data_IF_550689529694
#
_entry.id   IF_550689529694
#
_cell.length_a   1.000
_cell.length_b   1.000
_cell.length_c   1.000
_cell.angle_alpha   90.00
_cell.angle_beta   90.00
_cell.angle_gamma   90.00
#
_symmetry.space_group_name_H-M   'P 1'
#
loop_
_entity.id
_entity.type
_entity.pdbx_description
1 polymer ?
#
# COMPACT_ATOMS: atom_id res chain seq x y z
N UNK A 1 16.54 -16.36 -54.80
CA UNK A 1 16.54 -16.69 -53.55
C UNK A 1 17.28 -15.53 -52.81
N UNK A 2 16.71 -14.91 -51.65
CA UNK A 2 17.93 -13.63 -50.58
C UNK A 2 17.70 -12.24 -51.25
N UNK A 3 17.60 -11.31 -50.04
CA UNK A 3 18.27 -9.89 -50.09
C UNK A 3 17.41 -9.11 -51.10
N UNK A 4 16.94 -7.44 -50.31
CA UNK A 4 16.54 -6.29 -50.61
C UNK A 4 15.26 -5.96 -50.43
N UNK A 5 14.26 -6.10 -49.67
CA UNK A 5 13.68 -4.69 -49.05
C UNK A 5 13.73 -4.51 -47.70
N UNK A 6 14.57 -3.20 -47.41
CA UNK A 6 14.39 -2.75 -46.53
C UNK A 6 13.60 -1.26 -47.13
N UNK A 7 12.92 -0.65 -46.06
CA UNK A 7 11.92 0.78 -46.10
C UNK A 7 10.60 0.27 -46.53
N UNK A 8 9.90 -0.16 -45.69
CA UNK A 8 8.65 1.46 -45.12
C UNK A 8 8.68 0.96 -43.80
N UNK A 9 8.45 1.78 -43.19
CA UNK A 9 7.93 2.04 -41.56
C UNK A 9 7.49 3.23 -41.52
N UNK A 10 5.75 2.59 -41.45
CA UNK A 10 4.85 3.60 -41.38
C UNK A 10 3.32 2.63 -40.80
N UNK A 11 2.84 3.22 -39.84
CA UNK A 11 1.46 2.52 -39.50
C UNK A 11 1.27 2.04 -38.23
N UNK A 12 1.48 2.33 -37.38
CA UNK A 12 0.50 2.44 -35.91
C UNK A 12 -0.67 2.11 -35.90
N UNK A 13 -1.43 0.68 -35.68
CA UNK A 13 -2.43 0.19 -35.45
C UNK A 13 -2.94 -0.08 -34.05
N UNK A 14 -3.66 1.29 -33.37
CA UNK A 14 -4.33 1.72 -32.46
C UNK A 14 -5.66 1.14 -32.42
N UNK A 15 -5.68 -0.53 -32.33
CA UNK A 15 -7.02 -1.14 -31.85
C UNK A 15 -7.63 -0.65 -30.93
N UNK A 16 -8.56 0.25 -31.70
CA UNK A 16 -10.21 0.94 -30.75
C UNK A 16 -10.91 -0.27 -30.77
N UNK A 17 -11.79 -1.19 -30.04
CA UNK A 17 -12.99 -1.88 -29.81
C UNK A 17 -13.96 -1.07 -30.28
N UNK A 18 -14.44 -1.06 -31.71
CA UNK A 18 -15.63 -0.51 -31.52
C UNK A 18 -16.74 -2.23 -32.47
N UNK A 19 -17.64 -2.53 -31.19
CA UNK A 19 -18.54 -3.82 -31.56
C UNK A 19 -19.42 -3.20 -32.35
N UNK A 20 -19.88 -3.82 -33.55
CA UNK A 20 -20.58 -3.41 -34.47
C UNK A 20 -21.88 -4.71 -34.39
N UNK A 21 -22.90 -4.19 -34.65
CA UNK A 21 -23.81 -5.18 -34.34
C UNK A 21 -24.89 -5.16 -35.85
N UNK A 22 -25.74 -5.86 -36.53
CA UNK A 22 -26.60 -5.85 -37.75
C UNK A 22 -27.57 -5.27 -37.24
N UNK A 23 -28.30 -4.67 -38.08
CA UNK A 23 -29.82 -4.36 -38.23
C UNK A 23 -30.58 -4.97 -39.04
N UNK A 24 -31.73 -5.91 -38.57
CA UNK A 24 -32.08 -6.60 -39.46
C UNK A 24 -32.91 -6.12 -40.84
N UNK A 25 -33.53 -5.31 -40.97
CA UNK A 25 -34.28 -4.39 -41.87
C UNK A 25 -33.38 -3.96 -43.55
N UNK A 26 -32.19 -4.14 -43.09
CA UNK A 26 -31.29 -3.48 -44.52
C UNK A 26 -29.72 -3.80 -44.52
N UNK A 27 -29.68 -4.73 -45.36
CA UNK A 27 -28.39 -5.74 -45.37
C UNK A 27 -26.89 -4.31 -45.56
N UNK A 28 -27.01 -3.21 -44.32
CA UNK A 28 -26.13 -2.47 -44.61
C UNK A 28 -25.54 -2.23 -43.12
N UNK A 29 -24.33 -2.15 -42.86
CA UNK A 29 -23.34 -2.28 -41.71
C UNK A 29 -24.01 -0.01 -41.36
N UNK A 30 -24.30 -0.03 -40.12
CA UNK A 30 -24.22 1.47 -39.62
C UNK A 30 -23.90 1.56 -38.72
N UNK A 31 -22.24 2.00 -38.54
CA UNK A 31 -21.71 2.57 -37.23
C UNK A 31 -22.10 3.85 -36.88
N UNK A 32 -22.98 3.39 -35.18
CA UNK A 32 -23.16 4.47 -34.67
C UNK A 32 -22.25 5.14 -33.93
N UNK A 33 -21.49 6.66 -34.60
CA UNK A 33 -21.00 7.63 -33.39
C UNK A 33 -22.24 8.47 -32.45
N UNK A 34 -21.53 8.25 -31.08
CA UNK A 34 -21.96 9.35 -30.57
C UNK A 34 -20.94 10.36 -30.19
N UNK A 35 -22.51 11.47 -30.97
CA UNK A 35 -21.67 12.40 -30.82
C UNK A 35 -22.19 13.17 -29.20
N UNK A 36 -21.62 13.52 -28.49
CA UNK A 36 -21.98 14.29 -27.69
C UNK A 36 -21.98 15.91 -27.92
N UNK A 37 -22.78 16.32 -27.98
CA UNK A 37 -23.28 18.09 -28.33
C UNK A 37 -23.24 18.48 -27.12
N UNK A 38 -22.34 19.08 -26.65
CA UNK A 38 -22.61 20.46 -25.69
C UNK A 38 -23.51 21.35 -25.98
N UNK A 39 -23.90 21.40 -24.37
CA UNK A 39 -25.00 22.68 -23.73
C UNK A 39 -24.65 23.69 -24.60
N UNK A 40 -26.44 24.04 -25.14
CA UNK A 40 -26.52 25.74 -25.55
C UNK A 40 -27.39 26.39 -24.87
N UNK A 41 -27.58 26.98 -23.68
CA UNK A 41 -28.51 27.61 -23.32
C UNK A 41 -28.92 28.92 -24.20
N UNK A 42 -30.07 29.38 -24.18
CA UNK A 42 -30.86 30.69 -24.43
C UNK A 42 -32.12 30.86 -24.42
N UNK A 43 -32.02 31.84 -23.51
CA UNK A 43 -33.67 33.05 -23.82
C UNK A 43 -35.24 32.28 -23.07
N UNK A 44 -35.46 33.12 -21.93
CA UNK A 44 -36.15 34.22 -22.12
C UNK A 44 -37.49 34.30 -22.26
N UNK A 45 -38.51 35.13 -21.71
CA UNK A 45 -38.58 35.79 -20.97
C UNK A 45 -40.10 35.96 -19.97
N UNK A 46 -39.77 36.53 -18.67
CA UNK A 46 -41.42 37.15 -18.21
C UNK A 46 -41.40 36.96 -16.78
N UNK A 47 -40.92 38.14 -15.89
CA UNK A 47 -41.62 39.30 -15.22
C UNK A 47 -42.65 38.52 -14.12
N UNK A 48 -42.18 39.00 -12.87
CA UNK A 48 -43.55 39.24 -12.16
C UNK A 48 -42.93 39.98 -10.46
N UNK A 49 -43.44 41.29 -10.55
CA UNK A 49 -42.91 42.33 -9.62
C UNK A 49 -43.95 41.83 -8.44
N UNK A 50 -43.30 42.06 -7.33
CA UNK A 50 -44.18 42.39 -6.06
C UNK A 50 -42.89 43.08 -5.23
N UNK A 51 -42.46 44.12 -5.14
CA UNK A 51 -41.68 44.91 -3.72
C UNK A 51 -42.66 44.82 -2.85
N UNK A 52 -42.76 44.28 -1.21
CA UNK A 52 -43.46 45.01 -0.28
C UNK A 52 -42.50 44.83 0.68
N UNK A 53 -41.29 45.90 1.60
CA UNK A 53 -41.63 46.55 2.77
C UNK A 53 -40.85 45.61 4.17
N UNK A 54 -39.83 45.94 3.73
CA UNK A 54 -39.66 45.64 5.72
C UNK A 54 -40.55 45.94 6.72
N UNK A 55 -40.53 45.41 7.71
CA UNK A 55 -40.61 45.62 9.29
C UNK A 55 -39.48 44.84 10.24
N UNK A 56 -38.96 45.98 10.87
CA UNK A 56 -37.98 45.12 11.80
C UNK A 56 -39.23 45.48 13.30
N UNK A 57 -38.40 45.11 14.68
CA UNK A 57 -38.03 45.31 15.74
C UNK A 57 -37.82 44.06 16.98
N UNK A 58 -36.66 44.65 17.47
CA UNK A 58 -36.09 43.87 18.14
C UNK A 58 -37.48 43.61 19.66
N UNK A 59 -37.31 42.14 19.90
CA UNK A 59 -37.92 41.85 21.61
C UNK A 59 -36.81 41.42 22.21
N UNK A 60 -36.15 42.29 22.82
CA UNK A 60 -35.41 41.76 23.95
C UNK A 60 -36.13 40.75 25.07
N UNK A 61 -35.25 40.27 25.59
CA UNK A 61 -35.24 39.74 26.87
C UNK A 61 -34.20 39.17 27.49
N UNK A 62 -33.83 39.21 28.34
CA UNK A 62 -32.06 39.55 29.07
C UNK A 62 -32.32 38.18 30.33
N UNK A 63 -31.10 38.34 30.76
CA UNK A 63 -30.71 37.57 32.03
C UNK A 63 -30.89 37.07 32.92
N UNK A 64 -30.23 35.51 32.72
CA UNK A 64 -30.41 34.85 33.86
C UNK A 64 -28.13 33.78 33.97
N UNK A 65 -27.46 34.94 34.81
CA UNK A 65 -26.38 34.87 34.61
C UNK A 65 -26.07 34.25 36.69
N UNK A 66 -25.75 33.03 36.74
CA UNK A 66 -25.42 32.66 38.13
C UNK A 66 -24.36 31.48 37.46
N UNK A 67 -23.04 32.45 38.08
CA UNK A 67 -21.58 31.84 38.09
C UNK A 67 -21.98 31.16 39.22
N UNK A 68 -21.25 29.81 39.55
CA UNK A 68 -20.84 28.85 40.82
C UNK A 68 -19.37 28.19 40.47
N UNK A 69 -18.48 29.30 40.38
CA UNK A 69 -17.47 29.24 40.29
C UNK A 69 -16.77 28.51 41.76
N UNK A 70 -16.74 26.92 41.53
CA UNK A 70 -16.07 26.06 42.18
C UNK A 70 -15.32 25.84 41.55
N UNK A 71 -13.91 26.29 42.94
CA UNK A 71 -12.54 26.52 42.24
C UNK A 71 -11.62 25.22 42.67
N UNK A 72 -12.16 23.77 41.85
CA UNK A 72 -11.14 22.51 42.33
C UNK A 72 -9.41 23.07 41.79
N UNK A 73 -8.64 23.16 42.78
CA UNK A 73 -7.20 23.11 42.43
C UNK A 73 -6.83 21.36 42.05
N UNK A 74 -6.32 21.79 40.99
CA UNK A 74 -5.46 20.02 40.71
C UNK A 74 -4.31 20.04 41.24
N UNK A 75 -4.13 18.67 42.41
CA UNK A 75 -2.95 18.65 43.29
C UNK A 75 -1.79 18.43 42.59
N UNK A 76 -0.64 18.60 42.30
CA UNK A 76 0.41 18.93 41.89
C UNK A 76 0.74 17.42 42.17
N UNK A 77 1.16 16.59 41.91
CA UNK A 77 1.86 15.59 42.18
C UNK A 77 3.22 15.83 41.95
N UNK A 78 4.19 16.46 42.56
CA UNK A 78 5.42 16.02 42.16
C UNK A 78 6.06 14.60 41.95
N UNK A 79 5.73 13.68 41.24
CA UNK A 79 6.16 12.97 41.11
C UNK A 79 7.16 13.16 39.55
N UNK A 80 8.63 13.77 40.08
CA UNK A 80 9.62 13.09 38.81
C UNK A 80 9.63 11.95 38.53
N UNK A 81 8.80 11.64 37.85
CA UNK A 81 8.70 10.07 37.20
C UNK A 81 10.30 10.41 36.02
N UNK A 82 10.91 10.32 36.43
CA UNK A 82 12.26 10.20 35.41
C UNK A 82 11.79 9.35 33.97
N UNK A 83 11.53 10.39 33.01
CA UNK A 83 11.02 10.18 31.79
C UNK A 83 11.95 8.80 31.63
N UNK A 84 11.79 7.51 31.33
CA UNK A 84 12.91 6.87 30.93
C UNK A 84 12.87 7.40 29.58
N UNK A 85 14.18 8.18 28.61
CA UNK A 85 14.44 8.24 27.63
C UNK A 85 14.30 7.20 27.13
N UNK A 86 13.11 7.25 26.03
CA UNK A 86 13.20 6.10 25.16
C UNK A 86 13.54 6.77 24.38
N UNK A 87 15.04 6.35 24.04
CA UNK A 87 16.10 6.09 22.77
C UNK A 87 15.26 4.99 21.75
N UNK A 88 14.16 5.38 21.57
CA UNK A 88 13.74 4.20 20.72
C UNK A 88 14.02 4.53 19.30
N UNK A 89 15.23 3.31 19.19
CA UNK A 89 16.14 3.70 17.88
C UNK A 89 15.36 3.90 16.38
N UNK A 90 15.61 4.86 15.52
CA UNK A 90 14.81 5.13 14.20
C UNK A 90 15.73 5.01 13.43
N UNK A 91 15.37 5.24 11.89
CA UNK A 91 16.04 5.63 10.90
C UNK A 91 15.13 6.31 9.82
N UNK A 92 15.91 7.56 9.51
CA UNK A 92 14.96 8.24 8.49
C UNK A 92 15.06 7.44 6.96
N UNK A 93 14.36 7.73 6.31
CA UNK A 93 13.99 7.02 5.34
C UNK A 93 13.49 8.13 4.42
N UNK A 94 12.66 9.30 4.46
CA UNK A 94 12.70 10.39 3.87
C UNK A 94 12.85 11.88 4.55
N UNK A 95 13.25 12.50 4.56
CA UNK A 95 13.70 14.03 5.40
C UNK A 95 12.04 14.77 5.45
N UNK A 96 11.11 14.22 4.49
CA UNK A 96 9.66 14.79 4.69
C UNK A 96 9.13 13.98 5.71
N UNK A 97 9.06 13.31 6.48
CA UNK A 97 8.29 12.86 6.84
C UNK A 97 9.42 12.26 8.39
N UNK A 98 8.14 11.46 9.50
CA UNK A 98 9.15 10.83 10.68
C UNK A 98 9.59 9.73 10.34
N UNK A 99 10.58 9.74 11.07
CA UNK A 99 11.77 8.89 11.44
C UNK A 99 10.97 6.74 11.73
N UNK A 100 11.50 6.08 10.97
CA UNK A 100 10.83 5.08 11.17
C UNK A 100 11.76 4.29 12.43
N UNK A 101 10.97 3.45 13.25
CA UNK A 101 11.44 3.04 14.58
C UNK A 101 12.32 1.66 13.95
N UNK A 102 13.08 1.37 14.83
CA UNK A 102 13.87 0.39 14.32
C UNK A 102 12.90 -1.12 14.87
N UNK A 103 12.19 -0.61 15.76
CA UNK A 103 11.22 -1.78 16.70
C UNK A 103 10.20 -1.25 16.66
N UNK A 104 8.84 -2.11 16.78
CA UNK A 104 7.46 -1.96 16.51
C UNK A 104 6.91 -2.57 17.50
N UNK A 105 6.03 -2.39 18.18
CA UNK A 105 5.55 -3.37 19.68
C UNK A 105 3.97 -3.14 19.69
N UNK A 106 3.37 -3.67 20.28
CA UNK A 106 1.46 -3.32 20.79
C UNK A 106 1.33 -2.01 22.01
N UNK A 107 2.97 -1.16 22.13
CA UNK A 107 2.51 -0.48 23.31
C UNK A 107 2.52 0.92 22.32
N UNK A 108 2.78 0.72 20.92
CA UNK A 108 3.07 2.21 20.70
C UNK A 108 2.02 1.98 18.94
N UNK A 109 1.88 0.72 18.42
CA UNK A 109 1.00 0.59 17.40
C UNK A 109 0.02 -0.46 17.74
N UNK A 110 -0.97 -0.72 16.57
CA UNK A 110 -2.00 -1.39 17.02
C UNK A 110 -1.93 -2.92 16.24
N UNK A 111 -0.52 -3.31 16.92
CA UNK A 111 -0.13 -4.55 15.80
C UNK A 111 -0.17 -5.98 16.97
N UNK A 112 0.08 -7.14 16.61
CA UNK A 112 -0.29 -8.32 17.53
C UNK A 112 0.87 -8.79 18.07
N UNK A 113 2.17 -8.29 17.63
CA UNK A 113 3.62 -9.03 18.36
C UNK A 113 4.55 -7.73 18.03
N UNK A 114 5.82 -8.14 18.76
CA UNK A 114 7.04 -6.73 18.09
C UNK A 114 7.40 -7.32 16.78
N UNK A 115 8.04 -6.48 16.55
CA UNK A 115 8.57 -6.58 14.62
C UNK A 115 10.03 -5.62 14.82
N UNK A 116 10.49 -5.68 14.00
CA UNK A 116 12.06 -5.46 13.82
C UNK A 116 12.14 -5.03 12.29
N UNK A 117 12.65 -4.07 11.75
CA UNK A 117 13.13 -3.23 10.50
C UNK A 117 13.46 -4.49 9.96
N UNK A 118 13.45 -4.94 8.76
CA UNK A 118 13.63 -6.00 7.74
C UNK A 118 14.35 -4.53 6.82
N UNK A 119 13.75 -3.83 6.56
CA UNK A 119 14.23 -2.68 4.87
C UNK A 119 13.16 -1.57 5.02
N UNK A 120 13.53 -0.75 4.10
CA UNK A 120 13.19 0.45 4.32
C UNK A 120 13.91 1.20 2.90
N UNK A 121 12.76 1.92 2.49
CA UNK A 121 13.11 2.96 1.18
C UNK A 121 11.65 3.72 0.48
N UNK A 122 11.63 3.91 -0.63
CA UNK A 122 10.42 4.56 -1.24
C UNK A 122 10.00 4.39 -2.50
N UNK A 123 8.49 4.47 -2.20
CA UNK A 123 8.15 4.20 -3.77
C UNK A 123 8.52 5.24 -4.83
N UNK A 124 8.48 4.49 -5.22
CA UNK A 124 8.53 5.67 -7.07
C UNK A 124 7.55 5.28 -7.84
N UNK A 125 6.87 5.85 -8.47
CA UNK A 125 6.17 5.96 -10.05
C UNK A 125 6.85 6.27 -11.14
N UNK A 126 6.54 5.44 -12.06
CA UNK A 126 7.95 5.23 -13.20
C UNK A 126 7.88 6.46 -14.62
N UNK A 127 7.54 7.57 -14.33
CA UNK A 127 6.65 8.63 -15.07
C UNK A 127 7.76 9.76 -15.19
N UNK A 128 8.23 9.87 -13.58
CA UNK A 128 8.64 11.00 -13.15
C UNK A 128 9.96 10.72 -11.88
N UNK A 129 9.80 9.19 -11.49
CA UNK A 129 10.58 9.06 -10.15
C UNK A 129 10.02 9.56 -9.22
N UNK A 130 8.84 10.32 -9.45
CA UNK A 130 8.06 11.07 -7.92
C UNK A 130 8.04 10.13 -6.94
N UNK A 131 8.38 10.75 -5.66
CA UNK A 131 8.13 9.74 -4.38
C UNK A 131 6.81 9.71 -4.26
N UNK A 132 5.83 8.69 -3.99
CA UNK A 132 4.77 8.51 -3.73
C UNK A 132 4.68 8.30 -1.82
N UNK A 133 4.91 7.69 -1.20
CA UNK A 133 5.35 7.27 0.18
C UNK A 133 7.13 6.68 -0.10
N UNK A 134 7.84 6.67 1.97
CA UNK A 134 8.35 6.27 2.54
C UNK A 134 7.53 4.97 2.97
N UNK A 135 8.21 3.40 2.99
CA UNK A 135 8.02 2.06 3.58
C UNK A 135 9.06 1.74 4.49
N UNK A 136 8.84 1.02 5.48
CA UNK A 136 9.28 -0.09 6.20
C UNK A 136 8.61 -1.52 6.15
N UNK A 137 9.31 -1.89 5.73
CA UNK A 137 9.06 -3.75 5.97
C UNK A 137 9.94 -4.08 7.33
N UNK A 138 8.82 -5.08 8.27
CA UNK A 138 9.53 -5.21 9.32
C UNK A 138 9.06 -6.72 9.18
N UNK A 139 9.67 -7.33 10.40
CA UNK A 139 9.70 -8.90 10.59
C UNK A 139 9.27 -8.98 11.92
N UNK A 140 8.32 -10.19 12.51
CA UNK A 140 7.97 -10.28 13.82
C UNK A 140 9.19 -10.86 14.55
N UNK A 141 9.50 -10.40 15.53
CA UNK A 141 11.05 -10.50 15.95
C UNK A 141 10.77 -12.45 16.25
N UNK A 142 10.01 -12.87 17.23
CA UNK A 142 9.74 -14.00 17.21
C UNK A 142 9.74 -15.69 15.74
N UNK A 143 9.94 -15.04 14.56
CA UNK A 143 9.69 -15.50 13.63
C UNK A 143 10.70 -15.30 12.68
N UNK A 144 12.06 -14.61 13.58
CA UNK A 144 13.84 -14.57 12.56
C UNK A 144 14.04 -15.96 12.02
N UNK A 145 13.80 -17.06 13.30
CA UNK A 145 14.00 -18.17 13.09
C UNK A 145 13.31 -19.19 11.95
N UNK A 146 12.37 -18.68 11.47
CA UNK A 146 11.82 -19.36 10.05
C UNK A 146 12.60 -18.93 8.75
N UNK A 147 13.40 -17.98 8.89
CA UNK A 147 13.83 -17.53 7.95
C UNK A 147 14.93 -18.62 7.40
N UNK A 148 15.83 -19.40 8.63
CA UNK A 148 16.93 -20.14 8.10
C UNK A 148 16.32 -21.92 8.25
N UNK A 149 15.19 -21.78 8.87
CA UNK A 149 14.53 -23.10 9.14
C UNK A 149 14.38 -23.16 7.92
N UNK A 150 13.53 -22.13 6.92
CA UNK A 150 12.66 -22.41 5.51
C UNK A 150 13.21 -22.23 4.83
N UNK A 151 15.09 -21.64 4.51
CA UNK A 151 15.84 -21.43 3.47
C UNK A 151 17.34 -22.42 3.73
N UNK A 152 16.96 -23.35 4.20
CA UNK A 152 18.34 -24.16 4.46
C UNK A 152 19.04 -25.01 3.16
N UNK A 153 20.22 -25.67 3.63
CA UNK A 153 20.72 -26.66 2.54
C UNK A 153 19.89 -27.64 1.86
N UNK A 154 18.83 -28.21 3.03
CA UNK A 154 18.01 -28.82 2.34
C UNK A 154 16.79 -28.27 1.21
N UNK A 155 16.38 -27.58 2.01
CA UNK A 155 15.93 -26.25 0.37
C UNK A 155 16.80 -26.13 -0.58
N UNK A 156 17.67 -25.84 -1.04
CA UNK A 156 18.62 -25.48 -1.64
C UNK A 156 19.22 -26.68 -2.81
N UNK A 157 19.56 -27.92 -2.24
CA UNK A 157 19.65 -28.97 -3.01
C UNK A 157 18.54 -29.43 -3.44
N UNK A 158 17.06 -29.61 -2.84
CA UNK A 158 15.98 -30.03 -3.40
C UNK A 158 15.42 -28.87 -4.46
N UNK A 159 15.19 -27.68 -4.73
CA UNK A 159 14.79 -27.08 -5.55
C UNK A 159 15.84 -26.28 -6.51
N UNK A 160 16.96 -26.47 -6.24
CA UNK A 160 17.95 -25.69 -7.53
C UNK A 160 18.84 -26.74 -7.29
N UNK A 161 19.58 -26.77 -8.77
CA UNK A 161 20.31 -27.72 -9.76
C UNK A 161 21.89 -27.02 -10.12
N UNK A 162 21.62 -25.50 -9.78
CA UNK A 162 23.07 -24.75 -10.18
C UNK A 162 23.59 -24.53 -8.89
N UNK A 163 23.30 -25.29 -7.92
CA UNK A 163 24.63 -25.20 -6.38
C UNK A 163 25.73 -25.02 -6.87
N UNK A 164 26.62 -23.88 -6.18
CA UNK A 164 27.90 -23.95 -6.16
C UNK A 164 28.57 -24.76 -5.37
N UNK A 165 29.18 -25.77 -5.33
CA UNK A 165 30.01 -26.71 -4.64
C UNK A 165 30.83 -26.08 -3.71
N UNK A 166 31.57 -25.40 -4.67
CA UNK A 166 32.68 -24.42 -3.92
C UNK A 166 32.31 -23.41 -2.75
N UNK A 167 30.95 -23.19 -2.64
CA UNK A 167 30.00 -21.61 -1.83
C UNK A 167 29.69 -22.68 -1.09
N UNK A 168 29.52 -21.94 0.48
CA UNK A 168 28.49 -22.48 2.05
C UNK A 168 27.14 -22.19 1.16
N UNK A 169 26.02 -22.76 1.65
CA UNK A 169 24.69 -23.17 1.42
C UNK A 169 24.85 -22.01 1.43
N UNK A 170 24.55 -20.99 2.49
CA UNK A 170 24.56 -19.47 3.04
C UNK A 170 24.82 -18.56 1.46
N UNK A 171 26.04 -18.46 0.94
CA UNK A 171 26.40 -17.60 -0.19
C UNK A 171 25.45 -18.06 -1.36
N UNK A 172 25.43 -19.52 -1.76
CA UNK A 172 23.89 -20.05 -2.39
C UNK A 172 22.73 -19.21 -2.82
N UNK A 173 22.47 -19.10 -1.47
CA UNK A 173 21.11 -18.73 -0.98
C UNK A 173 21.15 -17.30 -1.09
N UNK A 174 22.23 -16.74 -0.56
CA UNK A 174 22.53 -14.72 -1.22
C UNK A 174 22.71 -14.68 -2.80
N UNK A 175 23.56 -15.63 -3.52
CA UNK A 175 23.24 -15.49 -4.85
C UNK A 175 22.03 -15.44 -5.54
N UNK A 176 21.31 -16.33 -4.94
CA UNK A 176 20.16 -16.66 -5.82
C UNK A 176 18.94 -15.16 -5.69
N UNK A 177 19.33 -15.72 -4.27
CA UNK A 177 17.72 -14.32 -3.72
C UNK A 177 18.17 -12.44 -4.52
N UNK A 178 19.71 -12.38 -4.77
CA UNK A 178 20.04 -11.41 -5.20
C UNK A 178 20.11 -10.85 -6.24
N UNK A 179 20.38 -12.42 -7.30
CA UNK A 179 20.82 -12.20 -8.50
C UNK A 179 19.65 -12.80 -9.60
N UNK A 180 18.98 -13.40 -9.33
CA UNK A 180 17.86 -14.31 -9.64
C UNK A 180 16.62 -13.82 -9.47
N UNK A 181 15.76 -12.93 -9.97
CA UNK A 181 14.92 -12.78 -9.79
C UNK A 181 13.56 -13.66 -9.54
N UNK A 182 13.79 -14.45 -10.99
CA UNK A 182 12.70 -15.53 -10.97
C UNK A 182 12.89 -16.64 -9.77
N UNK A 183 14.08 -17.22 -9.24
CA UNK A 183 14.40 -17.97 -8.02
C UNK A 183 13.91 -17.12 -6.70
N UNK A 184 14.20 -15.51 -7.22
CA UNK A 184 14.26 -15.10 -5.47
C UNK A 184 12.27 -14.77 -5.48
N UNK A 185 11.47 -15.39 -5.96
CA UNK A 185 10.18 -14.95 -6.29
C UNK A 185 9.94 -16.19 -5.36
N UNK A 186 10.41 -17.79 -5.52
CA UNK A 186 9.68 -18.28 -5.52
C UNK A 186 10.97 -18.50 -4.06
N UNK A 187 11.91 -18.20 -3.50
CA UNK A 187 11.88 -18.70 -2.54
C UNK A 187 11.57 -17.72 -1.17
N UNK A 188 11.05 -16.35 -1.43
CA UNK A 188 10.06 -15.37 -0.92
C UNK A 188 8.85 -16.14 -0.42
N UNK A 189 8.13 -16.79 -1.68
CA UNK A 189 6.81 -17.22 -1.38
C UNK A 189 6.86 -18.43 -0.94
N UNK A 190 7.91 -18.81 -0.68
CA UNK A 190 7.77 -20.34 0.18
C UNK A 190 8.13 -19.77 1.74
N UNK A 191 8.88 -18.86 2.24
CA UNK A 191 9.60 -18.22 3.40
C UNK A 191 8.02 -17.17 3.75
N UNK A 192 7.05 -16.67 3.19
CA UNK A 192 5.64 -16.13 3.38
C UNK A 192 5.02 -17.44 3.92
N UNK A 193 4.94 -18.74 2.85
CA UNK A 193 4.64 -19.86 3.59
C UNK A 193 4.65 -20.68 4.51
N UNK A 194 5.43 -20.22 5.20
CA UNK A 194 6.06 -20.58 6.18
C UNK A 194 4.95 -20.26 7.76
N UNK A 195 4.28 -19.22 7.33
CA UNK A 195 3.69 -18.28 8.53
C UNK A 195 4.60 -17.23 8.70
N UNK A 196 5.31 -16.62 8.53
CA UNK A 196 6.09 -15.62 8.66
C UNK A 196 5.11 -14.39 8.84
N UNK A 197 5.44 -13.95 10.26
CA UNK A 197 4.12 -12.77 10.24
C UNK A 197 5.59 -11.30 9.94
N UNK A 198 4.65 -10.36 9.09
CA UNK A 198 5.75 -9.33 8.73
C UNK A 198 4.47 -7.99 8.71
N UNK A 199 5.27 -7.03 9.01
CA UNK A 199 4.20 -5.53 8.84
C UNK A 199 4.94 -4.80 8.06
N UNK A 200 4.16 -3.89 7.19
CA UNK A 200 4.80 -2.57 6.34
C UNK A 200 3.98 -1.28 7.19
N UNK A 201 4.94 -0.52 7.32
CA UNK A 201 4.24 0.80 7.70
C UNK A 201 4.93 1.42 6.19
N UNK A 202 3.90 2.24 5.70
CA UNK A 202 3.52 3.14 4.62
C UNK A 202 3.42 4.57 5.37
N UNK A 203 4.25 5.43 5.12
CA UNK A 203 3.71 6.86 5.18
C UNK A 203 4.05 7.88 4.08
N UNK A 204 2.89 8.36 3.30
CA UNK A 204 2.87 9.31 2.53
C UNK A 204 4.03 10.46 2.80
N UNK A 205 4.67 10.96 1.62
CA UNK A 205 5.55 12.19 1.37
C UNK A 205 4.64 13.21 0.96
N UNK A 206 3.98 13.10 0.76
CA UNK A 206 2.52 14.10 0.27
C UNK A 206 0.94 13.84 0.44
N UNK A 207 -0.26 14.46 0.76
CA UNK A 207 -1.23 14.68 0.79
C UNK A 207 -1.77 13.66 0.00
N UNK A 208 -2.40 12.84 0.30
CA UNK A 208 -3.34 11.37 -1.19
C UNK A 208 -4.34 11.57 -0.64
N UNK A 209 -5.15 10.09 -0.94
CA UNK A 209 -6.24 9.85 -0.49
C UNK A 209 -6.00 8.42 -0.41
N UNK A 210 -7.28 7.79 0.65
CA UNK A 210 -7.25 6.23 0.68
C UNK A 210 -7.71 5.46 -0.55
N UNK A 211 -8.32 6.21 -1.72
CA UNK A 211 -8.50 5.45 -2.92
C UNK A 211 -6.78 5.29 -3.72
N UNK A 212 -6.07 6.24 -3.76
CA UNK A 212 -4.99 6.14 -4.34
C UNK A 212 -3.59 5.13 -3.78
N UNK A 213 -4.10 5.07 -2.56
CA UNK A 213 -3.49 4.21 -1.64
C UNK A 213 -3.81 2.38 -2.45
N UNK A 214 -5.14 2.55 -1.96
CA UNK A 214 -5.62 1.27 -2.15
C UNK A 214 -5.06 0.80 -3.55
N UNK A 215 -5.17 1.57 -4.65
CA UNK A 215 -5.08 1.68 -5.99
C UNK A 215 -3.34 1.16 -5.78
N UNK A 216 -2.34 1.75 -5.61
CA UNK A 216 -1.22 1.56 -5.09
C UNK A 216 -0.98 -0.09 -4.94
N UNK A 217 -1.61 -0.36 -4.05
CA UNK A 217 -1.87 -2.09 -3.16
C UNK A 217 -2.31 -2.71 -3.89
N UNK A 218 -3.40 -2.59 -5.04
CA UNK A 218 -3.87 -3.33 -6.13
C UNK A 218 -3.26 -3.77 -7.08
N UNK A 219 -2.71 -2.61 -7.74
CA UNK A 219 -1.46 -2.74 -8.58
C UNK A 219 0.23 -3.49 -8.30
N UNK A 220 0.27 -3.11 -6.96
CA UNK A 220 1.58 -3.89 -6.64
C UNK A 220 1.67 -5.78 -6.66
N UNK A 221 -0.11 -5.91 -6.03
CA UNK A 221 -0.47 -7.65 -6.40
C UNK A 221 -0.46 -8.04 -7.61
N UNK A 222 -1.32 -7.23 -8.45
CA UNK A 222 -1.36 -7.53 -9.84
C UNK A 222 0.26 -7.73 -10.41
N UNK A 223 1.27 -7.13 -10.18
CA UNK A 223 2.62 -7.58 -10.67
C UNK A 223 3.01 -9.15 -10.63
N UNK A 224 2.44 -9.62 -9.59
CA UNK A 224 2.94 -10.72 -8.75
C UNK A 224 2.57 -12.11 -10.24
N UNK A 225 3.91 -12.82 -10.68
CA UNK A 225 4.11 -13.87 -11.51
C UNK A 225 3.01 -14.56 -11.61
N UNK A 226 2.42 -15.07 -10.38
CA UNK A 226 1.37 -16.22 -10.38
C UNK A 226 -0.03 -15.64 -10.22
N UNK A 227 -0.11 -14.38 -10.55
CA UNK A 227 -1.49 -13.96 -10.48
C UNK A 227 -1.91 -14.48 -11.64
N UNK A 228 -1.67 -15.12 -12.87
CA UNK A 228 -1.63 -15.99 -14.31
C UNK A 228 -2.63 -17.18 -13.73
N UNK A 229 -2.24 -18.04 -12.55
CA UNK A 229 -2.62 -18.79 -12.34
C UNK A 229 -4.06 -19.23 -11.46
N UNK A 230 -3.79 -18.24 -10.41
CA UNK A 230 -4.63 -17.64 -9.21
C UNK A 230 -5.88 -16.86 -9.48
N UNK A 231 -6.21 -16.62 -10.91
CA UNK A 231 -7.06 -15.21 -11.03
C UNK A 231 -8.83 -14.91 -10.60
N UNK A 232 -9.30 -16.67 -9.94
CA UNK A 232 -10.89 -16.51 -9.67
C UNK A 232 -10.17 -16.31 -8.00
N UNK A 233 -9.72 -17.02 -7.25
CA UNK A 233 -9.18 -16.85 -5.85
C UNK A 233 -8.55 -15.66 -5.65
N UNK A 234 -7.92 -14.76 -6.38
CA UNK A 234 -7.39 -13.53 -6.20
C UNK A 234 -8.40 -12.47 -6.57
N UNK A 235 -9.63 -12.68 -7.28
CA UNK A 235 -10.05 -11.67 -7.38
C UNK A 235 -10.94 -11.78 -6.22
N UNK A 236 -11.88 -12.76 -5.92
CA UNK A 236 -12.34 -12.69 -4.22
C UNK A 236 -11.60 -12.03 -3.52
N UNK A 237 -10.16 -12.23 -3.25
CA UNK A 237 -9.00 -11.91 -2.57
C UNK A 237 -8.99 -9.92 -2.49
N UNK A 238 -9.23 -9.58 -3.78
CA UNK A 238 -9.14 -8.03 -4.05
C UNK A 238 -10.33 -7.60 -3.60
N UNK A 239 -11.68 -8.21 -3.55
CA UNK A 239 -12.84 -7.60 -3.61
C UNK A 239 -13.18 -7.40 -1.80
N UNK A 240 -12.53 -8.58 -1.35
CA UNK A 240 -12.29 -8.06 -0.02
C UNK A 240 -11.19 -7.39 0.70
N UNK A 241 -10.14 -7.06 -0.28
CA UNK A 241 -9.03 -5.92 -0.09
C UNK A 241 -9.87 -5.01 -0.41
N UNK A 242 -11.29 -4.76 -1.26
CA UNK A 242 -11.85 -3.42 -1.51
C UNK A 242 -12.61 -3.18 0.05
N UNK A 243 -13.22 -4.30 0.16
CA UNK A 243 -13.98 -3.78 1.50
C UNK A 243 -13.51 -3.41 2.78
N UNK A 244 -12.50 -3.79 3.50
CA UNK A 244 -11.18 -3.93 4.58
C UNK A 244 -10.78 -2.66 3.97
N UNK A 245 -11.08 -2.26 2.67
CA UNK A 245 -9.97 -0.53 2.54
C UNK A 245 -11.44 0.27 2.05
N UNK A 246 -12.17 0.72 2.80
CA UNK A 246 -13.52 1.13 2.65
C UNK A 246 -13.43 2.72 2.76
N UNK A 247 -12.57 3.10 3.52
CA UNK A 247 -12.62 3.89 4.22
C UNK A 247 -12.40 4.89 3.15
N UNK A 248 -13.04 6.44 3.21
CA UNK A 248 -12.89 7.47 2.19
C UNK A 248 -12.47 8.73 2.52
N UNK A 249 -12.04 9.26 1.74
CA UNK A 249 -11.21 10.53 2.41
C UNK A 249 -9.94 10.71 2.08
N UNK A 250 -8.72 11.90 2.53
CA UNK A 250 -7.72 12.30 2.52
C UNK A 250 -6.54 11.69 3.50
N UNK A 251 -5.72 11.35 3.00
CA UNK A 251 -4.56 11.07 3.98
C UNK A 251 -3.47 11.89 3.81
N UNK A 252 -3.02 12.71 5.12
CA UNK A 252 -2.37 13.57 5.34
C UNK A 252 -1.07 12.75 4.83
N UNK A 253 0.06 14.01 4.71
CA UNK A 253 1.44 13.68 4.68
C UNK A 253 1.66 13.67 6.33
N UNK A 254 2.96 12.17 6.47
CA UNK A 254 3.11 11.87 7.45
C UNK A 254 2.28 10.84 8.38
N UNK A 255 0.75 10.74 7.84
CA UNK A 255 0.51 9.82 8.52
C UNK A 255 0.79 8.52 7.88
N UNK A 256 0.13 7.33 8.81
CA UNK A 256 0.51 5.68 8.64
C UNK A 256 -0.44 5.11 7.97
N UNK A 257 -0.11 4.66 7.44
CA UNK A 257 -1.05 2.69 6.52
C UNK A 257 -0.38 1.99 7.38
N UNK A 258 -0.95 1.05 8.20
CA UNK A 258 0.13 -0.12 8.92
C UNK A 258 -0.67 -1.83 7.83
N UNK A 259 0.24 -1.48 7.24
CA UNK A 259 -0.39 -3.23 7.39
C UNK A 259 0.92 -4.36 7.92
N UNK A 260 -0.11 -5.18 8.57
CA UNK A 260 0.10 -6.70 8.98
C UNK A 260 -0.07 -7.48 8.43
N UNK A 261 0.47 -9.06 7.97
CA UNK A 261 0.42 -10.41 7.27
C UNK A 261 0.63 -10.71 8.85
N UNK A 262 -0.66 -11.00 9.03
CA UNK A 262 -0.66 -12.57 10.28
C UNK A 262 0.11 -13.40 10.35
N UNK A 263 0.15 -14.56 10.73
CA UNK A 263 0.74 -16.09 10.92
C UNK A 263 -0.50 -16.72 10.08
N UNK A 264 -1.29 -16.76 9.98
CA UNK A 264 -2.33 -17.30 9.00
C UNK A 264 -2.45 -16.79 7.54
N UNK A 265 -1.84 -16.05 7.08
CA UNK A 265 -1.64 -15.46 6.05
C UNK A 265 -2.61 -14.44 5.63
N UNK A 266 -3.59 -13.59 6.52
CA UNK A 266 -4.46 -12.76 6.38
C UNK A 266 -3.74 -11.59 6.39
N UNK A 267 -4.62 -10.29 5.59
CA UNK A 267 -3.80 -8.82 5.83
C UNK A 267 -5.03 -8.34 6.96
N UNK A 268 -4.53 -7.03 7.91
CA UNK A 268 -4.85 -6.37 8.97
C UNK A 268 -4.53 -4.94 8.65
N UNK A 269 -5.36 -4.18 8.37
CA UNK A 269 -5.21 -2.75 7.94
C UNK A 269 -5.16 -1.91 9.27
N UNK A 270 -4.47 -1.18 9.41
CA UNK A 270 -4.53 0.05 10.47
C UNK A 270 -4.00 1.23 9.90
N UNK A 271 -4.88 2.55 9.97
CA UNK A 271 -4.50 4.13 9.87
C UNK A 271 -4.11 4.57 11.16
N UNK A 272 -2.84 5.28 11.34
CA UNK A 272 -2.77 6.10 12.05
C UNK A 272 -2.93 7.64 11.50
N UNK A 273 -3.33 8.56 12.01
CA UNK A 273 -3.21 9.81 11.86
C UNK A 273 -2.26 10.10 12.77
N UNK A 274 -0.98 10.75 12.48
CA UNK A 274 0.15 11.35 12.73
C UNK A 274 0.02 12.62 14.05
N UNK A 275 -0.67 13.25 13.99
CA UNK A 275 -1.29 14.52 14.15
C UNK A 275 -1.98 14.59 15.53
N UNK A 276 -2.87 13.56 15.63
CA UNK A 276 -3.35 13.55 16.79
C UNK A 276 -3.05 11.82 17.85
N UNK A 277 -2.28 11.43 16.97
CA UNK A 277 -1.46 10.08 17.34
C UNK A 277 -2.99 9.29 17.80
N UNK A 278 -4.33 9.22 16.83
CA UNK A 278 -4.90 8.26 16.94
C UNK A 278 -5.06 6.84 15.75
N UNK A 279 -5.32 5.74 16.59
CA UNK A 279 -5.18 4.58 15.66
C UNK A 279 -6.56 3.96 15.46
N UNK A 280 -7.02 3.94 13.44
CA UNK A 280 -8.07 3.09 13.22
C UNK A 280 -7.91 2.28 12.65
N UNK A 281 -8.40 0.87 13.08
CA UNK A 281 -8.08 -0.26 12.70
C UNK A 281 -9.19 -0.34 11.33
N UNK A 282 -8.97 -0.30 10.07
CA UNK A 282 -9.79 -0.82 9.38
C UNK A 282 -10.64 -1.82 8.67
N UNK A 283 -9.84 -3.03 8.56
CA UNK A 283 -10.40 -3.98 8.10
C UNK A 283 -9.39 -4.97 7.67
N UNK A 284 -9.55 -6.11 7.82
CA UNK A 284 -8.68 -7.76 7.43
C UNK A 284 -9.34 -8.27 6.36
N UNK A 285 -8.40 -8.56 5.77
CA UNK A 285 -8.36 -9.46 4.11
C UNK A 285 -8.39 -10.75 4.56
N UNK A 286 -8.86 -11.73 4.39
CA UNK A 286 -8.98 -13.35 5.09
C UNK A 286 -8.01 -13.81 3.89
N UNK A 287 -8.04 -13.76 2.16
CA UNK A 287 -6.97 -14.60 1.45
C UNK A 287 -5.97 -13.95 1.36
N UNK A 288 -4.98 -15.57 1.81
CA UNK A 288 -3.84 -15.63 2.11
C UNK A 288 -3.01 -15.10 0.51
N UNK A 289 -3.62 -15.19 -0.83
CA UNK A 289 -2.98 -14.78 -1.86
C UNK A 289 -2.66 -12.99 -2.10
N UNK A 290 -3.66 -12.31 -1.60
CA UNK A 290 -3.45 -11.21 -1.07
C UNK A 290 -2.04 -10.55 -0.32
N UNK A 291 -2.05 -11.67 0.90
CA UNK A 291 -1.17 -10.42 1.92
C UNK A 291 0.18 -11.85 0.70
N UNK A 292 0.69 -12.63 0.54
CA UNK A 292 1.92 -13.26 -0.03
C UNK A 292 2.09 -12.30 -1.20
N UNK A 293 1.01 -11.87 -2.19
CA UNK A 293 1.75 -10.98 -3.34
C UNK A 293 2.02 -10.00 -3.04
N UNK A 294 1.74 -9.05 -2.13
CA UNK A 294 1.69 -7.57 -1.75
C UNK A 294 3.36 -7.47 -1.25
N UNK A 295 3.71 -8.60 0.16
CA UNK A 295 4.54 -8.90 0.42
C UNK A 295 5.56 -9.50 -0.50
N UNK A 296 5.73 -10.10 -0.95
CA UNK A 296 6.23 -10.50 -2.10
C UNK A 296 7.07 -9.81 -3.06
N UNK A 297 5.83 -8.70 -3.98
CA UNK A 297 6.04 -8.27 -4.57
C UNK A 297 7.42 -6.56 -3.93
N UNK A 298 7.39 -6.93 -2.74
CA UNK A 298 7.94 -5.76 -2.13
C UNK A 298 9.68 -6.12 -1.76
N UNK A 299 9.70 -7.44 -1.36
CA UNK A 299 10.84 -8.35 -1.02
C UNK A 299 11.77 -8.87 -2.44
N UNK A 300 10.65 -9.32 -3.56
CA UNK A 300 11.21 -9.95 -4.59
C UNK A 300 11.24 -9.08 -5.85
N UNK A 301 11.50 -9.76 -7.02
CA UNK A 301 11.09 -9.03 -8.44
C UNK A 301 12.13 -8.24 -9.34
N UNK A 302 12.13 -8.00 -10.16
CA UNK A 302 12.82 -6.90 -10.93
C UNK A 302 11.97 -5.53 -10.90
N UNK A 303 10.53 -5.60 -10.83
CA UNK A 303 9.55 -4.56 -10.70
C UNK A 303 9.54 -3.90 -9.29
N UNK A 304 10.23 -4.08 -8.31
CA UNK A 304 9.62 -4.21 -7.00
C UNK A 304 9.70 -2.69 -7.16
N UNK A 305 8.53 -2.10 -6.55
CA UNK A 305 7.92 -0.86 -6.12
C UNK A 305 9.10 -0.17 -4.90
N UNK A 306 9.11 -0.33 -4.30
CA UNK A 306 10.85 -0.26 -3.94
C UNK A 306 12.15 -0.85 -3.66
N UNK A 307 12.99 -0.20 -4.59
CA UNK A 307 14.38 -1.24 -5.19
C UNK A 307 14.87 -1.12 -3.66
N UNK A 308 15.16 0.55 -3.02
CA UNK A 308 15.96 0.16 -1.82
C UNK A 308 15.35 -0.75 -0.71
N UNK A 309 13.68 -1.14 -0.43
CA UNK A 309 13.49 -1.67 0.33
C UNK A 309 13.72 -2.97 0.18
N UNK A 310 13.44 -3.59 -0.81
CA UNK A 310 13.73 -5.07 -2.09
C UNK A 310 15.03 -5.23 -1.28
N UNK A 311 16.39 -3.94 -1.36
CA UNK A 311 18.19 -4.56 -1.41
C UNK A 311 17.74 -4.53 0.04
N UNK A 312 17.37 -3.78 0.45
CA UNK A 312 17.69 -3.84 2.10
C UNK A 312 17.25 -4.61 2.99
N UNK A 313 15.91 -5.38 2.50
CA UNK A 313 15.45 -6.70 3.28
C UNK A 313 16.40 -7.63 2.89
N UNK A 314 16.48 -7.83 1.72
CA UNK A 314 17.17 -8.84 0.91
C UNK A 314 18.96 -9.00 1.88
N UNK A 315 19.16 -8.19 1.99
CA UNK A 315 21.04 -8.01 3.04
C UNK A 315 20.75 -8.82 4.41
N UNK A 316 19.06 -7.90 5.01
CA UNK A 316 19.17 -8.76 6.26
C UNK A 316 18.45 -10.06 6.47
N UNK A 317 17.70 -10.46 5.35
CA UNK A 317 17.06 -11.64 5.44
C UNK A 317 18.66 -12.77 5.41
N UNK A 318 19.36 -12.23 4.35
CA UNK A 318 20.71 -13.07 4.49
C UNK A 318 21.89 -13.15 5.57
N UNK A 319 21.49 -11.88 6.65
CA UNK A 319 22.34 -11.96 7.44
C UNK A 319 21.38 -13.24 8.81
N UNK A 320 20.41 -13.31 8.61
CA UNK A 320 19.35 -14.31 9.52
C UNK A 320 19.63 -15.65 8.41
N UNK A 321 20.00 -15.73 7.51
CA UNK A 321 20.25 -17.13 6.93
C UNK A 321 21.52 -18.07 7.71
#
# INVERSE_FOLDING_TARGET
MDRGRCANMLKSLQRTLAKCQKSPSTNHWQCFKRNFTSIRATKYPGRSNSTFHYWPWFAASTLLATSLYYRDRPVQNDDKTDAFPSHTESIQVDSSVSDFPLTITALNFPVSTTFKLLGYGQRHVTFLRFKVYALGLYLAENDENLVSDTLNETYLHKYFLDVDDSKTPKENLARLLKRDDSKSVMMIDDLLDSGMRMLAKITPVRNTDFKHLKEGLVKTISKHPDVANNKDTLAKGLSELNDAFSRKGSVRKNDDLIIELLANGALQFSYHDSKNNEFEVMGVVNNQLVGKFLFSQYLCGEKSPSPQAKKTAIDKLITLL
#
